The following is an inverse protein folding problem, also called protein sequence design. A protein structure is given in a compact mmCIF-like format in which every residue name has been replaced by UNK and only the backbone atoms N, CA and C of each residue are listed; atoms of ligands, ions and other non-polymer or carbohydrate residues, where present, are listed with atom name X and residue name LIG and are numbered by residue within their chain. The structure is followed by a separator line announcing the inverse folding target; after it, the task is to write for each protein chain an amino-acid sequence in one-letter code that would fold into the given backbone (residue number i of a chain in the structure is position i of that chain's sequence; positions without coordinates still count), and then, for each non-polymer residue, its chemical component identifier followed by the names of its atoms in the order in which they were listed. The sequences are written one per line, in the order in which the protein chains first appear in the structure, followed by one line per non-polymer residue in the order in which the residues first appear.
data_IF_293477796867
#
_entry.id   IF_293477796867
#
_cell.length_a   1.000
_cell.length_b   1.000
_cell.length_c   1.000
_cell.angle_alpha   90.00
_cell.angle_beta   90.00
_cell.angle_gamma   90.00
#
_symmetry.space_group_name_H-M   'P 1'
#
loop_
_entity.id
_entity.type
_entity.pdbx_description
1 polymer ?
#
# COMPACT_ATOMS: atom_id res chain seq x y z
N UNK A 1 -2.93 -9.95 10.38
CA UNK A 1 -2.39 -8.85 10.32
C UNK A 1 -1.51 -8.64 9.23
N UNK A 2 -1.44 -7.89 8.53
CA UNK A 2 -0.39 -7.61 7.27
C UNK A 2 1.29 -7.61 8.13
N UNK A 3 1.54 -7.44 9.15
CA UNK A 3 2.69 -7.32 9.99
C UNK A 3 2.82 -8.83 10.43
N UNK A 4 1.92 -9.89 10.91
CA UNK A 4 2.52 -11.05 11.04
C UNK A 4 2.28 -11.43 9.69
N UNK A 5 2.16 -11.14 8.76
CA UNK A 5 2.08 -11.87 7.26
C UNK A 5 3.89 -11.51 6.73
N UNK A 6 4.32 -10.27 6.96
CA UNK A 6 5.70 -10.04 6.69
C UNK A 6 6.56 -10.87 7.73
N UNK A 7 6.41 -11.02 9.11
CA UNK A 7 6.90 -11.49 9.87
C UNK A 7 7.42 -13.04 10.06
N UNK A 8 5.78 -13.92 8.95
CA UNK A 8 6.13 -15.18 8.77
C UNK A 8 7.15 -15.52 7.61
N UNK A 9 6.76 -14.27 6.32
CA UNK A 9 7.24 -15.15 5.01
C UNK A 9 8.24 -13.69 4.38
N UNK A 10 9.20 -13.72 4.77
CA UNK A 10 10.57 -12.83 4.49
C UNK A 10 10.75 -12.32 3.25
N UNK A 11 10.05 -13.28 2.17
CA UNK A 11 9.80 -12.69 0.77
C UNK A 11 8.18 -11.72 0.40
N UNK A 12 7.81 -11.56 1.50
CA UNK A 12 6.32 -10.78 2.08
C UNK A 12 7.23 -9.25 2.14
N UNK A 13 7.87 -9.69 3.00
CA UNK A 13 8.47 -8.48 3.66
C UNK A 13 9.36 -7.44 2.96
N UNK A 14 9.81 -8.04 1.78
CA UNK A 14 10.37 -6.77 1.14
C UNK A 14 9.29 -6.10 0.22
N UNK A 15 8.27 -6.59 0.01
CA UNK A 15 6.99 -5.70 -0.59
C UNK A 15 6.63 -4.32 0.38
N UNK A 16 7.11 -4.51 1.89
CA UNK A 16 6.67 -3.05 2.84
C UNK A 16 4.71 -3.18 2.93
N UNK A 17 4.38 -4.04 2.44
CA UNK A 17 3.17 -4.13 2.62
C UNK A 17 2.53 -3.05 3.80
N UNK A 18 2.33 -3.29 4.94
CA UNK A 18 1.96 -2.57 5.97
C UNK A 18 1.88 -1.18 5.91
N UNK A 19 3.31 -1.06 5.93
CA UNK A 19 3.84 0.68 5.68
C UNK A 19 3.48 1.66 4.51
N UNK A 20 3.17 0.75 3.27
CA UNK A 20 2.78 0.99 2.19
C UNK A 20 1.14 1.37 2.69
N UNK A 21 0.79 0.61 2.95
CA UNK A 21 -0.86 0.76 3.13
C UNK A 21 -0.96 1.87 4.51
N UNK A 22 -0.31 1.76 5.79
CA UNK A 22 -0.31 2.83 6.55
C UNK A 22 -0.34 4.15 5.64
N UNK A 23 0.92 4.70 5.15
CA UNK A 23 1.21 5.74 4.01
C UNK A 23 -0.28 5.92 3.21
N UNK A 24 -0.93 4.79 2.89
CA UNK A 24 -2.14 5.80 1.88
C UNK A 24 -2.87 5.59 2.40
N UNK A 25 -3.53 5.29 3.44
CA UNK A 25 -4.17 5.50 4.84
C UNK A 25 -3.56 7.09 5.04
N UNK A 26 -3.07 7.45 5.17
CA UNK A 26 -2.65 9.31 5.69
C UNK A 26 -2.84 9.82 5.05
N UNK A 27 -2.08 9.67 3.53
CA UNK A 27 -2.06 10.36 2.26
C UNK A 27 -3.46 10.80 1.47
N UNK A 28 -4.42 9.50 1.42
CA UNK A 28 -5.57 9.27 0.50
C UNK A 28 -6.52 9.45 1.36
N UNK A 29 -6.84 8.89 2.62
CA UNK A 29 -7.99 8.71 3.87
C UNK A 29 -7.76 9.88 4.48
N UNK A 30 -7.31 9.69 5.10
CA UNK A 30 -7.15 11.13 5.94
C UNK A 30 -7.31 12.62 5.54
N UNK A 31 -5.75 13.16 5.07
CA UNK A 31 -5.61 13.91 4.52
C UNK A 31 -6.63 14.42 3.15
N UNK A 32 -6.38 13.71 2.26
CA UNK A 32 -7.83 14.17 1.24
C UNK A 32 -9.03 13.70 1.31
N UNK A 33 -9.54 12.90 2.09
CA UNK A 33 -10.75 12.16 1.73
C UNK A 33 -11.18 13.12 3.30
N UNK A 34 -10.51 13.38 4.28
CA UNK A 34 -11.85 13.51 5.52
C UNK A 34 -11.38 15.17 5.81
N UNK A 35 -9.80 15.75 5.57
CA UNK A 35 -9.82 17.01 5.93
C UNK A 35 -9.43 17.63 4.73
N UNK A 36 -9.74 17.08 3.42
CA UNK A 36 -10.29 17.88 2.51
C UNK A 36 -8.64 18.40 1.87
N UNK A 37 -7.63 18.45 2.46
CA UNK A 37 -6.66 18.94 1.71
C UNK A 37 -6.21 18.32 0.07
N UNK A 38 -6.11 19.19 -0.89
CA UNK A 38 -6.00 18.42 -2.14
C UNK A 38 -5.20 19.07 -2.94
N UNK A 39 -4.19 18.71 -2.64
CA UNK A 39 -3.09 18.85 -4.09
C UNK A 39 -3.28 17.70 -4.85
N UNK A 40 -3.59 18.28 -6.53
CA UNK A 40 -3.96 17.45 -7.91
C UNK A 40 -2.25 16.74 -7.97
N UNK A 41 -1.09 17.01 -8.00
CA UNK A 41 -0.19 16.40 -8.18
C UNK A 41 0.84 15.35 -7.35
N UNK A 42 0.15 15.57 -6.35
CA UNK A 42 0.25 14.63 -4.98
C UNK A 42 -0.66 13.85 -5.11
N UNK A 43 -2.15 13.85 -5.28
CA UNK A 43 -2.89 12.95 -5.60
C UNK A 43 -2.51 11.92 -6.43
N UNK A 44 -2.03 12.48 -7.93
CA UNK A 44 -1.77 11.54 -9.02
C UNK A 44 -0.55 10.65 -8.78
N UNK A 45 0.40 11.57 -7.79
CA UNK A 45 1.92 10.38 -7.17
C UNK A 45 1.10 9.24 -5.87
N UNK A 46 0.73 9.71 -5.26
CA UNK A 46 -0.26 8.84 -4.64
C UNK A 46 -0.93 7.54 -4.82
N UNK A 47 -1.74 7.98 -6.27
CA UNK A 47 -2.98 6.67 -6.90
C UNK A 47 -1.84 6.41 -7.62
N UNK A 48 -0.55 6.86 -7.91
CA UNK A 48 0.44 5.74 -9.44
C UNK A 48 1.17 4.93 -8.12
N UNK A 49 1.12 4.80 -7.01
CA UNK A 49 1.99 4.20 -5.50
C UNK A 49 0.54 3.21 -5.11
N UNK A 50 -0.85 3.45 -5.36
CA UNK A 50 -1.71 2.60 -4.83
C UNK A 50 -1.77 1.62 -6.03
N UNK A 51 -1.75 1.85 -7.19
CA UNK A 51 -1.85 0.68 -8.55
C UNK A 51 -0.07 0.04 -8.33
N UNK A 52 1.04 0.53 -8.15
CA UNK A 52 2.00 -0.19 -8.06
C UNK A 52 1.78 -1.63 -6.71
N UNK A 53 1.07 -0.89 -5.28
CA UNK A 53 0.71 -1.39 -4.33
C UNK A 53 -0.45 -2.88 -4.34
N UNK A 54 -0.92 -2.66 -5.16
CA UNK A 54 -1.77 -3.16 -5.63
C UNK A 54 -1.10 -4.36 -6.80
N UNK A 55 -0.43 -3.61 -7.57
CA UNK A 55 0.45 -5.30 -8.50
C UNK A 55 1.33 -6.10 -7.53
N UNK A 56 2.01 -5.05 -6.81
CA UNK A 56 2.44 -5.98 -5.52
C UNK A 56 1.79 -7.36 -4.72
N UNK A 57 0.77 -6.58 -4.60
CA UNK A 57 -0.30 -7.36 -3.89
C UNK A 57 -0.37 -8.31 -4.18
N UNK A 58 -1.07 -8.11 -5.89
CA UNK A 58 -1.45 -9.36 -6.51
C UNK A 58 0.02 -10.49 -6.59
N UNK A 59 1.26 -9.99 -6.74
CA UNK A 59 2.34 -11.18 -7.06
C UNK A 59 2.32 -11.56 -5.70
N UNK A 60 2.30 -11.30 -4.19
CA UNK A 60 2.47 -11.91 -3.31
C UNK A 60 1.10 -13.26 -3.43
N UNK A 61 -0.63 -12.48 -3.56
CA UNK A 61 -1.55 -13.43 -4.11
C UNK A 61 -1.47 -14.79 -4.62
N UNK A 62 -0.84 -14.02 -5.97
CA UNK A 62 -0.78 -15.32 -7.08
C UNK A 62 0.63 -16.14 -7.03
N UNK A 63 1.45 -15.47 -6.14
CA UNK A 63 2.44 -16.31 -5.29
C UNK A 63 1.65 -17.56 -4.84
N UNK A 64 1.06 -17.16 -4.17
CA UNK A 64 0.19 -18.86 -3.35
C UNK A 64 -0.26 -19.63 -4.50
N UNK A 65 0.59 -20.02 -4.93
CA UNK A 65 0.95 -21.86 -5.45
C UNK A 65 2.22 -22.50 -4.36
N UNK A 66 2.46 -21.84 -3.43
CA UNK A 66 3.59 -22.44 -2.45
C UNK A 66 2.66 -23.69 -1.58
#
# INVERSE_FOLDING_TARGET
MLRELEAKFPEVEKFMLRDRYGARERHLHEMVFYEGIIDIEDVRYELNKVRTYLEDVNKVLNAETF
#
